data_IF_666230432788
#
_entry.id   IF_666230432788
#
_cell.length_a   1.000
_cell.length_b   1.000
_cell.length_c   1.000
_cell.angle_alpha   90.00
_cell.angle_beta   90.00
_cell.angle_gamma   90.00
#
_symmetry.space_group_name_H-M   'P 1'
#
loop_
_entity.id
_entity.type
_entity.pdbx_description
1 polymer ?
#
# COMPACT_ATOMS: atom_id res chain seq x y z
N UNK A 1 -7.00 17.92 1.40
CA UNK A 1 -5.47 17.47 2.49
C UNK A 1 -4.36 17.37 1.49
N UNK A 2 -3.53 17.84 1.68
CA UNK A 2 -2.07 17.76 1.21
C UNK A 2 -1.30 16.11 1.45
N UNK A 3 -0.90 15.84 0.35
CA UNK A 3 -0.06 14.90 -0.15
C UNK A 3 1.15 14.89 0.18
N UNK A 4 1.59 14.51 1.17
CA UNK A 4 3.49 14.66 1.22
C UNK A 4 3.56 13.55 0.42
N UNK A 5 4.23 13.54 -1.27
CA UNK A 5 5.08 12.53 -1.71
C UNK A 5 6.30 13.09 -1.86
N UNK A 6 6.70 11.75 -0.81
CA UNK A 6 8.34 11.39 -0.70
C UNK A 6 9.02 11.03 -2.34
N UNK A 7 10.14 11.42 -2.58
CA UNK A 7 10.80 11.05 -4.41
C UNK A 7 11.27 9.43 -3.43
N UNK A 8 10.77 8.48 -4.33
CA UNK A 8 10.85 7.00 -4.27
C UNK A 8 11.76 6.82 -4.72
N UNK A 9 13.11 6.36 -3.96
CA UNK A 9 14.02 5.81 -4.42
C UNK A 9 14.29 4.35 -4.57
N UNK A 10 14.99 4.25 -5.21
CA UNK A 10 15.21 2.33 -5.66
C UNK A 10 16.53 1.96 -4.74
N UNK A 11 16.46 0.76 -4.39
CA UNK A 11 17.93 0.62 -3.66
C UNK A 11 18.37 -0.47 -4.33
N UNK A 12 19.36 -0.88 -4.96
CA UNK A 12 19.91 -1.74 -5.70
C UNK A 12 20.93 -2.58 -5.16
N UNK A 13 21.22 -3.79 -5.08
CA UNK A 13 22.44 -4.93 -4.41
C UNK A 13 23.44 -4.25 -4.74
N UNK A 14 24.36 -3.95 -4.19
CA UNK A 14 26.20 -3.27 -4.23
C UNK A 14 26.44 -4.95 -5.64
N UNK A 15 26.97 -4.04 -6.19
CA UNK A 15 27.87 -5.07 -7.23
C UNK A 15 26.93 -6.06 -8.23
N UNK A 16 25.32 -5.45 -8.07
CA UNK A 16 24.54 -5.95 -8.72
C UNK A 16 24.57 -5.28 -10.63
N UNK A 17 25.31 -4.54 -11.04
CA UNK A 17 25.59 -3.97 -12.02
C UNK A 17 26.90 -4.74 -12.73
N UNK A 18 27.58 -4.66 -11.84
CA UNK A 18 28.88 -5.56 -11.80
C UNK A 18 28.95 -7.27 -12.48
N UNK A 19 28.35 -8.17 -11.58
CA UNK A 19 28.43 -9.34 -11.67
C UNK A 19 26.68 -10.14 -12.47
N UNK A 20 26.68 -10.52 -13.32
CA UNK A 20 25.44 -11.31 -14.14
C UNK A 20 24.67 -12.11 -13.10
N UNK A 21 25.03 -12.91 -12.17
CA UNK A 21 24.99 -13.87 -11.24
C UNK A 21 24.20 -13.01 -10.26
N UNK A 22 24.41 -11.82 -9.82
CA UNK A 22 23.87 -11.27 -8.62
C UNK A 22 22.23 -10.25 -8.88
N UNK A 23 21.46 -10.86 -8.73
CA UNK A 23 19.89 -9.93 -8.86
C UNK A 23 19.73 -9.14 -8.15
N UNK A 24 18.80 -8.09 -8.40
CA UNK A 24 19.52 -6.30 -8.27
C UNK A 24 18.49 -5.97 -6.78
N UNK A 25 17.84 -7.19 -6.12
CA UNK A 25 17.10 -7.03 -5.25
C UNK A 25 17.76 -6.55 -3.84
N UNK A 26 17.69 -5.85 -3.17
CA UNK A 26 18.97 -5.25 -2.12
C UNK A 26 19.09 -6.12 -0.85
N UNK A 27 20.25 -6.36 -1.11
CA UNK A 27 20.64 -7.05 0.20
C UNK A 27 22.02 -6.26 1.06
N UNK A 28 21.62 -6.23 2.29
CA UNK A 28 22.79 -5.23 3.67
C UNK A 28 23.69 -6.08 3.29
N UNK A 29 25.06 -5.36 2.91
CA UNK A 29 26.80 -5.60 2.57
C UNK A 29 27.11 -5.71 3.70
N UNK A 30 27.69 -6.59 4.26
CA UNK A 30 28.25 -7.14 5.58
C UNK A 30 30.04 -7.07 5.60
N UNK A 31 30.37 -7.35 4.60
CA UNK A 31 31.71 -7.26 4.24
C UNK A 31 32.31 -6.71 5.50
N UNK A 32 33.74 -6.85 6.04
CA UNK A 32 34.65 -5.63 6.70
C UNK A 32 35.16 -4.84 6.04
N UNK A 33 35.51 -4.48 4.18
CA UNK A 33 35.96 -3.53 3.87
C UNK A 33 34.85 -2.58 2.82
N UNK A 34 33.95 -3.19 3.16
CA UNK A 34 32.99 -2.92 2.31
C UNK A 34 32.46 -1.09 2.19
N UNK A 35 32.82 -0.08 1.22
CA UNK A 35 32.42 1.09 1.73
C UNK A 35 31.17 1.76 1.36
N UNK A 36 30.33 0.82 0.68
CA UNK A 36 28.77 0.64 1.22
C UNK A 36 28.21 0.21 2.68
N UNK A 37 28.79 -0.33 3.14
CA UNK A 37 28.19 -0.86 5.10
C UNK A 37 28.82 0.29 5.51
N UNK A 38 30.16 0.91 5.46
CA UNK A 38 30.90 1.94 5.97
C UNK A 38 30.01 3.56 5.56
N UNK A 39 29.43 3.32 4.81
CA UNK A 39 28.61 4.64 4.30
C UNK A 39 29.20 6.04 3.39
N UNK A 40 30.47 5.51 2.77
CA UNK A 40 30.93 6.46 2.18
C UNK A 40 30.45 7.36 1.16
N UNK A 41 30.88 8.65 1.06
CA UNK A 41 30.26 9.45 -0.06
C UNK A 41 30.55 9.23 -1.76
N UNK A 42 29.39 9.56 -2.10
CA UNK A 42 29.60 8.91 -3.87
C UNK A 42 29.27 7.73 -4.06
N UNK A 43 29.04 6.71 -2.51
CA UNK A 43 28.86 5.35 -2.77
C UNK A 43 27.23 4.91 -2.62
N UNK A 44 27.00 3.89 -3.78
CA UNK A 44 25.78 3.51 -3.51
C UNK A 44 24.73 3.33 -1.90
N UNK A 45 23.62 4.10 -1.61
CA UNK A 45 22.70 4.69 -0.92
C UNK A 45 22.07 3.16 0.00
N UNK A 46 22.70 3.13 0.88
CA UNK A 46 21.77 2.69 1.65
C UNK A 46 20.21 2.89 1.99
N UNK A 47 19.14 1.85 2.23
CA UNK A 47 17.96 2.19 3.30
C UNK A 47 18.12 2.44 4.64
N UNK A 48 17.30 3.55 4.75
CA UNK A 48 17.48 3.71 6.24
C UNK A 48 15.82 4.49 6.86
N UNK A 49 15.70 4.92 7.72
CA UNK A 49 14.23 5.35 8.51
C UNK A 49 14.08 6.85 7.71
N UNK A 50 15.29 7.52 7.61
CA UNK A 50 14.36 8.75 6.68
C UNK A 50 14.04 8.73 5.40
N UNK A 51 14.02 7.67 4.74
CA UNK A 51 13.67 7.42 3.37
C UNK A 51 12.13 6.90 3.72
N UNK A 52 11.67 6.60 4.94
CA UNK A 52 10.19 6.26 4.90
C UNK A 52 9.09 7.54 4.61
N UNK A 53 8.33 6.97 5.08
CA UNK A 53 7.13 8.08 4.47
C UNK A 53 6.76 8.77 6.18
N UNK A 54 6.25 9.75 5.93
CA UNK A 54 5.90 10.90 7.33
C UNK A 54 4.34 9.59 8.04
N UNK A 55 4.90 9.57 9.23
CA UNK A 55 3.82 8.79 10.20
C UNK A 55 1.73 9.33 10.00
N UNK A 56 2.09 10.60 9.54
CA UNK A 56 0.34 11.33 9.38
C UNK A 56 0.03 10.93 7.99
N UNK A 57 0.93 10.23 7.03
CA UNK A 57 0.31 10.34 5.50
C UNK A 57 0.74 8.87 5.40
N UNK A 58 1.42 7.73 5.96
CA UNK A 58 1.80 7.09 5.63
C UNK A 58 0.06 5.68 5.63
N UNK A 59 0.46 4.71 5.11
CA UNK A 59 -0.35 3.98 4.69
C UNK A 59 -1.76 4.63 4.33
N UNK A 60 -1.73 5.69 3.76
CA UNK A 60 -2.88 6.08 3.23
C UNK A 60 -3.42 5.60 1.72
N UNK A 61 -3.75 5.26 0.93
CA UNK A 61 -4.65 5.23 -0.68
C UNK A 61 -4.29 6.48 -1.31
N UNK A 62 -4.19 6.23 -2.72
CA UNK A 62 -3.86 7.61 -3.40
C UNK A 62 -4.90 8.32 -3.54
N UNK A 63 -5.96 8.22 -2.61
CA UNK A 63 -7.44 9.09 -2.20
C UNK A 63 -7.04 9.72 -1.26
N UNK A 64 -6.09 9.54 -0.59
CA UNK A 64 -6.07 10.01 0.72
C UNK A 64 -6.22 9.65 1.84
N UNK A 65 -7.56 8.34 1.59
CA UNK A 65 -8.22 7.68 3.06
C UNK A 65 -7.34 6.45 3.17
N UNK A 66 -7.48 5.74 4.45
CA UNK A 66 -7.00 4.81 4.99
C UNK A 66 -8.36 4.23 4.85
N UNK A 67 -7.36 2.57 4.56
CA UNK A 67 -7.77 1.42 4.11
C UNK A 67 -8.89 0.35 5.40
N UNK A 68 -9.42 0.00 5.35
CA UNK A 68 -10.20 -0.93 6.17
C UNK A 68 -10.51 -1.86 5.72
N UNK A 69 -10.10 -3.49 5.96
CA UNK A 69 -10.67 -4.52 5.15
C UNK A 69 -12.17 -5.41 5.87
N UNK A 70 -12.92 -5.16 4.91
CA UNK A 70 -14.03 -5.62 5.24
C UNK A 70 -14.35 -7.24 4.99
N UNK A 71 -15.43 -7.85 5.85
CA UNK A 71 -16.09 -9.39 5.24
C UNK A 71 -17.14 -9.12 5.15
N UNK A 72 -18.27 -8.57 6.33
CA UNK A 72 -19.04 -8.78 6.04
C UNK A 72 -20.13 -7.07 5.75
N UNK A 73 -21.36 -7.55 5.65
CA UNK A 73 -22.20 -6.29 5.58
C UNK A 73 -22.57 -4.93 6.71
N UNK A 74 -22.58 -6.14 7.81
CA UNK A 74 -22.40 -5.62 9.37
C UNK A 74 -20.87 -4.49 9.98
N UNK A 75 -20.01 -4.73 9.20
CA UNK A 75 -18.39 -4.34 9.15
C UNK A 75 -18.45 -3.14 8.67
N UNK A 76 -19.22 -2.21 7.30
CA UNK A 76 -19.67 -1.06 6.74
C UNK A 76 -19.67 -0.73 8.28
N UNK A 77 -20.94 -0.65 8.87
CA UNK A 77 -21.43 0.34 10.31
C UNK A 77 -20.68 0.49 10.99
N UNK A 78 -18.87 0.27 11.15
CA UNK A 78 -18.21 1.07 11.66
C UNK A 78 -17.38 2.28 11.48
N UNK A 79 -17.72 2.43 9.36
CA UNK A 79 -17.51 3.14 8.68
C UNK A 79 -18.01 4.74 8.95
N UNK A 80 -19.58 4.62 8.83
CA UNK A 80 -20.63 5.20 9.55
C UNK A 80 -20.02 6.93 9.17
N UNK A 81 -19.64 6.64 10.44
CA UNK A 81 -19.42 7.89 11.37
C UNK A 81 -17.73 8.49 10.61
N UNK A 82 -17.12 8.16 9.96
CA UNK A 82 -15.56 7.75 9.24
C UNK A 82 -15.21 7.87 7.90
N UNK A 83 -16.25 8.24 6.80
CA UNK A 83 -16.70 7.62 5.99
C UNK A 83 -15.55 8.78 5.23
N UNK A 84 -15.09 9.62 5.61
CA UNK A 84 -14.01 10.56 4.48
C UNK A 84 -12.63 10.33 5.22
N UNK A 85 -12.62 9.67 6.19
CA UNK A 85 -10.86 9.41 6.72
C UNK A 85 -10.48 8.20 6.02
N UNK A 86 -11.85 6.89 6.02
CA UNK A 86 -11.17 5.73 6.12
C UNK A 86 -11.88 5.19 4.45
N UNK A 87 -11.32 4.40 3.71
CA UNK A 87 -12.01 3.65 2.88
C UNK A 87 -12.11 1.73 2.91
N UNK A 88 -13.39 1.37 2.47
CA UNK A 88 -13.55 -0.14 2.82
C UNK A 88 -12.58 -0.77 1.70
N UNK A 89 -12.17 -2.20 2.19
CA UNK A 89 -11.80 -3.01 1.00
C UNK A 89 -12.13 -4.04 0.87
N UNK A 90 -12.81 -4.73 0.43
CA UNK A 90 -13.51 -6.32 0.45
C UNK A 90 -12.62 -7.40 0.15
N UNK A 91 -12.37 -8.07 1.35
CA UNK A 91 -11.80 -9.20 1.85
C UNK A 91 -11.79 -10.42 0.23
N UNK A 92 -10.32 -10.69 0.18
CA UNK A 92 -10.15 -11.56 -1.09
C UNK A 92 -11.11 -13.20 -0.89
N UNK A 93 -11.60 -13.48 -0.10
CA UNK A 93 -12.52 -14.41 0.53
C UNK A 93 -14.13 -14.38 0.39
N UNK A 94 -14.31 -13.31 0.35
CA UNK A 94 -15.88 -13.13 0.30
C UNK A 94 -16.55 -13.47 -1.23
N UNK A 95 -17.24 -14.08 -0.95
CA UNK A 95 -18.17 -14.72 -2.30
C UNK A 95 -18.94 -13.24 -3.11
N UNK A 96 -19.25 -13.88 -4.12
CA UNK A 96 -19.86 -12.21 -5.31
C UNK A 96 -21.27 -12.13 -4.77
N UNK A 97 -21.67 -12.65 -4.17
CA UNK A 97 -23.52 -12.68 -4.19
C UNK A 97 -23.14 -11.34 -2.50
N UNK A 98 -22.33 -11.70 -1.43
CA UNK A 98 -22.10 -11.40 -0.51
C UNK A 98 -21.18 -9.84 -1.25
N UNK A 99 -20.53 -10.14 -2.08
CA UNK A 99 -19.77 -8.83 -2.68
C UNK A 99 -20.93 -7.56 -2.96
N UNK A 100 -21.89 -7.79 -3.76
CA UNK A 100 -22.87 -7.50 -4.34
C UNK A 100 -23.60 -6.85 -3.44
N UNK A 101 -24.02 -7.24 -1.66
CA UNK A 101 -24.95 -7.01 -1.16
C UNK A 101 -23.73 -5.74 0.10
N UNK A 102 -22.70 -6.26 0.22
CA UNK A 102 -21.66 -5.34 0.63
C UNK A 102 -21.66 -3.63 -0.37
N UNK A 103 -21.63 -3.96 -1.57
CA UNK A 103 -22.33 -2.88 -2.48
C UNK A 103 -22.83 -1.65 -2.37
N UNK A 104 -24.06 -2.45 -2.67
CA UNK A 104 -25.31 -1.67 -2.21
C UNK A 104 -25.78 -1.18 -0.84
N UNK A 105 -25.07 -1.46 0.01
CA UNK A 105 -25.05 -1.05 1.52
C UNK A 105 -24.05 -0.05 1.68
N UNK A 106 -22.50 0.06 0.48
CA UNK A 106 -21.62 0.83 0.59
C UNK A 106 -22.26 2.19 0.52
N UNK A 107 -22.90 2.27 -1.02
CA UNK A 107 -23.71 2.82 -1.83
C UNK A 107 -24.69 4.19 -0.86
N UNK A 108 -25.60 3.36 -0.21
CA UNK A 108 -26.29 3.93 0.64
C UNK A 108 -25.70 4.47 1.75
N UNK A 109 -24.44 4.55 2.28
CA UNK A 109 -24.00 4.91 3.48
C UNK A 109 -22.89 5.88 2.76
N UNK A 110 -23.00 6.58 1.73
CA UNK A 110 -21.55 7.08 1.59
C UNK A 110 -20.25 6.77 1.51
N UNK A 111 -20.09 5.29 1.71
CA UNK A 111 -18.66 4.66 1.74
C UNK A 111 -17.83 4.12 0.71
N UNK A 112 -16.92 4.59 0.55
CA UNK A 112 -16.05 4.64 -0.35
C UNK A 112 -15.45 2.97 -0.70
N UNK A 113 -15.55 2.00 -1.82
CA UNK A 113 -14.92 0.91 -1.56
C UNK A 113 -13.61 0.72 -3.01
N UNK A 114 -12.70 0.66 -2.05
CA UNK A 114 -11.46 0.26 -2.95
C UNK A 114 -11.41 -0.44 -3.70
N UNK A 115 -11.92 -1.62 -3.99
CA UNK A 115 -12.21 -2.93 -5.01
C UNK A 115 -13.26 -3.33 -5.49
N UNK A 116 -14.07 -1.85 -6.28
CA UNK A 116 -15.56 -2.54 -6.20
C UNK A 116 -15.44 -3.50 -7.71
N UNK A 117 -16.43 -4.56 -7.62
CA UNK A 117 -16.75 -5.30 -8.91
C UNK A 117 -17.55 -4.32 -9.58
N UNK A 118 -17.35 -4.72 -11.14
CA UNK A 118 -18.15 -4.48 -11.72
C UNK A 118 -19.29 -5.60 -11.76
N UNK A 119 -20.44 -5.42 -11.41
CA UNK A 119 -21.62 -6.07 -11.10
C UNK A 119 -21.98 -5.85 -12.68
N UNK A 120 -21.75 -6.88 -13.65
CA UNK A 120 -22.68 -6.92 -15.01
C UNK A 120 -23.70 -6.95 -14.34
N UNK A 121 -24.79 -6.31 -15.37
CA UNK A 121 -26.38 -6.40 -14.55
C UNK A 121 -27.13 -7.48 -15.15
N UNK A 122 -26.45 -8.76 -15.68
CA UNK A 122 -26.93 -9.84 -16.04
C UNK A 122 -26.99 -11.16 -14.56
N UNK A 123 -27.06 -10.56 -13.28
CA UNK A 123 -27.71 -11.11 -12.07
C UNK A 123 -29.27 -10.10 -11.56
N UNK A 124 -30.64 -10.27 -12.07
CA UNK A 124 -31.75 -10.29 -12.15
C UNK A 124 -32.25 -11.36 -11.08
#
# INVERSE_FOLDING_TARGET
>A
MFKIKKRIKKFKRHHSDRYKRLKTSWRKPRGIDSCVRRRFKGKTIMPNIGFGSNFKTRNRNLNGLFKIQIFNVRDLNMLIMSNRKFEAEIGKGVGIKKKGLILKKALNLDIKISNPIKINSSIE
#
